data_IF_749946546667
#
_entry.id   IF_749946546667
#
_cell.length_a   1.000
_cell.length_b   1.000
_cell.length_c   1.000
_cell.angle_alpha   90.00
_cell.angle_beta   90.00
_cell.angle_gamma   90.00
#
_symmetry.space_group_name_H-M   'P 1'
#
loop_
_entity.id
_entity.type
_entity.pdbx_description
1 polymer ?
#
# COMPACT_ATOMS: atom_id res chain seq x y z
N UNK A 1 31.77 -16.51 -32.53
CA UNK A 1 32.79 -15.26 -32.53
C UNK A 1 31.56 -14.87 -31.22
N UNK A 2 31.46 -15.03 -30.31
CA UNK A 2 30.90 -14.41 -29.41
C UNK A 2 30.77 -12.76 -29.08
N UNK A 3 30.49 -11.83 -29.30
CA UNK A 3 30.36 -10.32 -29.43
C UNK A 3 30.67 -10.16 -27.62
N UNK A 4 31.55 -9.37 -27.26
CA UNK A 4 31.70 -8.57 -25.85
C UNK A 4 30.07 -8.27 -25.06
N UNK A 5 30.20 -8.44 -24.26
CA UNK A 5 28.60 -8.01 -23.53
C UNK A 5 29.03 -6.28 -22.65
N UNK A 6 28.76 -5.62 -23.12
CA UNK A 6 28.77 -4.45 -22.98
C UNK A 6 28.74 -4.25 -21.47
N UNK A 7 29.80 -3.53 -20.19
CA UNK A 7 29.21 -3.63 -19.34
C UNK A 7 28.32 -2.52 -18.54
N UNK A 8 27.42 -3.21 -17.46
CA UNK A 8 26.45 -2.97 -16.81
C UNK A 8 26.33 -1.39 -16.63
N UNK A 9 25.53 -0.77 -16.48
CA UNK A 9 25.92 0.95 -16.16
C UNK A 9 25.97 1.11 -15.10
N UNK A 10 27.10 1.73 -14.85
CA UNK A 10 27.60 2.13 -13.22
C UNK A 10 27.06 2.75 -12.80
N UNK A 11 25.59 3.30 -12.12
CA UNK A 11 25.21 4.21 -10.96
C UNK A 11 26.02 5.19 -10.10
N UNK A 12 26.31 6.37 -10.50
CA UNK A 12 28.25 7.09 -9.61
C UNK A 12 26.78 7.92 -8.06
N UNK A 13 27.46 7.35 -7.37
CA UNK A 13 26.93 8.03 -5.92
C UNK A 13 26.93 9.17 -6.38
N UNK A 14 25.64 9.36 -6.15
CA UNK A 14 25.50 11.21 -6.40
C UNK A 14 25.78 12.02 -4.78
N UNK A 15 26.72 12.72 -4.72
CA UNK A 15 26.89 13.22 -3.56
C UNK A 15 26.27 14.99 -3.82
N UNK A 16 24.58 14.97 -3.41
CA UNK A 16 24.21 15.70 -3.88
C UNK A 16 22.90 16.06 -2.90
N UNK A 17 22.68 17.00 -1.96
CA UNK A 17 21.39 17.52 -1.25
C UNK A 17 20.16 17.58 -1.64
N UNK A 18 19.21 16.36 -1.73
CA UNK A 18 18.60 16.76 -2.40
C UNK A 18 16.79 17.28 -1.13
N UNK A 19 16.58 18.24 -1.57
CA UNK A 19 15.75 18.78 -0.53
C UNK A 19 14.19 18.62 -0.87
N UNK A 20 13.00 17.78 -0.35
CA UNK A 20 11.92 17.98 -0.56
C UNK A 20 11.02 18.49 -0.05
N UNK A 21 10.16 19.38 -0.70
CA UNK A 21 9.06 19.99 0.34
C UNK A 21 7.64 19.43 0.01
N UNK A 22 7.06 18.98 0.98
CA UNK A 22 5.68 18.51 0.59
C UNK A 22 4.49 19.60 0.01
N UNK A 23 3.87 19.47 -0.56
CA UNK A 23 2.44 20.68 -0.71
C UNK A 23 2.06 21.07 0.27
N UNK A 24 1.67 22.38 0.47
CA UNK A 24 0.75 22.68 1.83
C UNK A 24 -0.84 22.67 1.37
N UNK A 25 -1.34 22.28 2.50
CA UNK A 25 -2.74 22.59 2.45
C UNK A 25 -3.46 23.53 2.69
N UNK A 26 -4.18 24.10 2.06
CA UNK A 26 -4.54 25.60 1.98
C UNK A 26 -6.22 25.71 3.10
N UNK A 27 -6.44 24.31 3.52
CA UNK A 27 -7.89 24.38 4.72
C UNK A 27 -7.27 25.08 6.26
N UNK A 28 -7.97 26.18 6.79
CA UNK A 28 -7.47 26.56 7.80
C UNK A 28 -7.45 25.52 8.77
N UNK A 29 -6.60 25.93 9.80
CA UNK A 29 -5.89 24.71 11.12
C UNK A 29 -5.97 25.19 12.30
N UNK A 30 -6.99 23.87 12.94
CA UNK A 30 -7.12 24.36 14.31
C UNK A 30 -5.52 23.55 15.25
N UNK A 31 -4.76 24.47 15.70
CA UNK A 31 -3.60 24.17 16.86
C UNK A 31 -4.03 22.76 17.50
N UNK A 32 -5.13 22.75 18.12
CA UNK A 32 -5.99 21.49 18.46
C UNK A 32 -5.80 20.63 18.09
N UNK A 33 -5.85 20.58 16.53
CA UNK A 33 -6.22 19.32 15.90
C UNK A 33 -4.64 18.23 15.94
N UNK A 34 -3.31 19.18 16.11
CA UNK A 34 -2.44 18.60 15.97
C UNK A 34 -1.75 18.25 17.09
N UNK A 35 -2.68 17.85 18.26
CA UNK A 35 -2.46 17.11 19.51
C UNK A 35 -2.31 15.62 19.68
N UNK A 36 -1.29 15.25 20.27
CA UNK A 36 -0.99 13.36 20.37
C UNK A 36 -2.58 13.23 20.88
N UNK A 37 -2.94 12.13 20.52
CA UNK A 37 -4.32 11.38 20.80
C UNK A 37 -3.49 9.57 21.77
N UNK A 38 -2.78 9.82 22.11
CA UNK A 38 -1.98 8.52 22.55
C UNK A 38 -2.41 7.53 21.46
N UNK A 39 -2.73 7.55 20.36
CA UNK A 39 -2.27 6.35 18.81
C UNK A 39 -1.33 5.97 18.35
N UNK A 40 -1.47 5.02 17.21
CA UNK A 40 -0.30 4.34 16.58
C UNK A 40 -0.17 5.49 15.51
N UNK A 41 -1.06 6.28 15.22
CA UNK A 41 -0.84 7.59 14.24
C UNK A 41 -0.15 9.32 14.85
N UNK A 42 0.29 9.24 16.13
CA UNK A 42 0.12 10.34 16.84
C UNK A 42 1.26 11.55 16.03
N UNK A 43 2.58 10.69 15.11
CA UNK A 43 2.96 11.17 14.58
C UNK A 43 2.71 11.86 13.29
N UNK A 44 1.52 11.42 12.45
CA UNK A 44 0.86 11.58 11.23
C UNK A 44 -0.30 12.74 11.47
N UNK A 45 -0.97 12.81 12.71
CA UNK A 45 -1.45 13.64 13.70
C UNK A 45 -1.03 15.02 13.59
N UNK A 46 0.39 14.51 14.37
CA UNK A 46 0.92 15.84 14.18
C UNK A 46 1.58 16.77 13.25
N UNK A 47 1.05 16.26 12.12
CA UNK A 47 1.70 16.46 10.54
C UNK A 47 0.34 17.01 9.89
N UNK A 48 -0.73 16.17 9.81
CA UNK A 48 -2.02 16.19 9.48
C UNK A 48 -2.80 16.68 9.78
N UNK A 49 -3.32 16.61 11.52
CA UNK A 49 -4.20 16.88 11.81
C UNK A 49 -5.03 15.78 12.24
N UNK A 50 -5.74 15.69 13.21
CA UNK A 50 -6.79 14.31 13.85
C UNK A 50 -7.41 14.25 13.08
N UNK A 51 -8.51 15.49 12.61
CA UNK A 51 -9.28 15.51 11.20
C UNK A 51 -9.33 14.87 9.93
N UNK A 52 -8.28 15.09 9.85
CA UNK A 52 -7.65 14.28 8.44
C UNK A 52 -7.48 12.42 8.55
N UNK A 53 -6.73 12.46 9.83
CA UNK A 53 -6.66 10.97 10.16
C UNK A 53 -7.74 10.31 10.83
N UNK A 54 -8.96 10.90 10.67
CA UNK A 54 -10.19 10.54 10.69
C UNK A 54 -10.79 10.28 10.08
N UNK A 55 -10.73 11.51 8.85
CA UNK A 55 -11.16 11.17 7.50
C UNK A 55 -10.68 9.83 6.73
N UNK A 56 -9.07 9.88 6.98
CA UNK A 56 -8.55 8.37 6.51
C UNK A 56 -8.84 7.37 7.16
N UNK A 57 -8.92 7.01 8.48
CA UNK A 57 -9.73 5.79 9.31
C UNK A 57 -11.41 5.15 8.75
N UNK A 58 -11.94 6.30 8.31
CA UNK A 58 -13.58 5.82 7.91
C UNK A 58 -13.13 6.14 6.31
N UNK A 59 -12.07 6.23 5.57
CA UNK A 59 -12.57 6.19 4.13
C UNK A 59 -12.73 4.89 3.27
N UNK A 60 -13.35 4.58 2.02
CA UNK A 60 -13.62 3.36 1.68
C UNK A 60 -12.43 3.34 0.65
N UNK A 61 -12.04 2.30 0.18
CA UNK A 61 -10.77 2.31 -0.65
C UNK A 61 -10.76 0.71 -1.51
N UNK A 62 -10.63 1.06 -2.74
CA UNK A 62 -11.02 0.09 -3.57
C UNK A 62 -9.64 -0.47 -4.51
N UNK A 63 -8.85 -1.40 -4.08
CA UNK A 63 -7.20 -1.41 -4.67
C UNK A 63 -6.98 -2.67 -5.66
N UNK A 64 -7.23 -2.73 -6.39
CA UNK A 64 -7.19 -3.41 -8.15
C UNK A 64 -5.52 -4.14 -8.20
N UNK A 65 -5.27 -4.70 -8.03
CA UNK A 65 -4.23 -5.42 -8.42
C UNK A 65 -2.62 -5.83 -7.51
N UNK A 66 -2.46 -6.86 -6.94
CA UNK A 66 -1.23 -7.65 -6.32
C UNK A 66 -0.15 -7.69 -6.85
N UNK A 67 0.42 -6.77 -7.80
CA UNK A 67 1.56 -6.60 -8.38
C UNK A 67 2.42 -6.16 -7.06
N UNK A 68 4.36 -5.75 -7.43
CA UNK A 68 5.09 -5.19 -6.83
C UNK A 68 4.53 -3.92 -6.25
N UNK A 69 4.13 -3.03 -6.77
CA UNK A 69 3.78 -1.63 -6.57
C UNK A 69 1.91 -2.39 -5.97
N UNK A 70 1.23 -2.84 -5.90
CA UNK A 70 -0.10 -3.00 -5.41
C UNK A 70 0.44 -3.26 -3.84
N UNK A 71 1.21 -4.41 -3.69
CA UNK A 71 1.72 -4.82 -2.00
C UNK A 71 2.28 -3.47 -1.32
N UNK A 72 2.64 -2.43 -1.99
CA UNK A 72 3.95 -1.16 -1.06
C UNK A 72 2.55 -0.27 -0.87
N UNK A 73 1.96 -0.25 -1.82
CA UNK A 73 0.79 0.41 -1.66
C UNK A 73 -0.10 0.18 -0.41
N UNK A 74 -1.00 -1.32 -0.46
CA UNK A 74 -1.43 -1.70 0.59
C UNK A 74 -0.58 -1.52 1.98
N UNK A 75 0.46 -1.67 2.00
CA UNK A 75 1.21 -1.55 2.93
C UNK A 75 1.17 -0.04 3.75
N UNK A 76 1.66 0.99 2.98
CA UNK A 76 1.08 2.27 3.01
C UNK A 76 0.05 2.35 3.87
N UNK A 77 -1.19 1.98 3.18
CA UNK A 77 -2.31 2.39 3.53
C UNK A 77 -2.80 1.40 4.89
N UNK A 78 -1.95 0.42 5.07
CA UNK A 78 -2.37 -0.26 6.28
C UNK A 78 -1.65 0.49 7.21
N UNK A 79 -0.54 1.30 7.38
CA UNK A 79 0.64 2.15 7.86
C UNK A 79 -0.12 3.63 8.04
N UNK A 80 -0.73 4.05 7.29
CA UNK A 80 -1.27 5.03 7.42
C UNK A 80 -3.09 5.01 8.07
N UNK A 81 -3.07 4.00 8.75
CA UNK A 81 -4.72 3.69 9.38
C UNK A 81 -5.80 3.99 8.07
N UNK A 82 -5.66 3.74 6.90
CA UNK A 82 -6.65 3.90 6.28
C UNK A 82 -7.78 2.84 6.24
N UNK A 83 -9.01 3.20 6.26
CA UNK A 83 -10.12 2.02 6.40
C UNK A 83 -10.12 1.37 8.05
N UNK A 84 -9.33 2.14 9.07
CA UNK A 84 -9.32 1.12 10.29
C UNK A 84 -10.41 1.78 11.16
N UNK A 85 -11.22 2.77 10.53
CA UNK A 85 -12.40 3.30 11.90
C UNK A 85 -13.50 2.06 10.50
N UNK A 86 -14.89 3.01 12.12
CA UNK A 86 -16.29 1.87 12.11
C UNK A 86 -16.89 2.14 10.81
N UNK A 87 -16.48 2.92 9.73
CA UNK A 87 -16.83 3.22 8.78
C UNK A 87 -15.81 2.98 7.06
N UNK A 88 -14.93 2.36 7.69
CA UNK A 88 -13.80 1.86 7.08
C UNK A 88 -13.99 1.23 6.25
N UNK A 89 -13.91 0.92 4.72
CA UNK A 89 -13.45 -0.48 4.07
C UNK A 89 -12.35 -0.49 3.01
N UNK A 90 -11.59 -1.85 2.77
CA UNK A 90 -10.76 -1.43 1.99
C UNK A 90 -10.77 -3.20 1.26
N UNK A 91 -11.59 -2.58 0.16
CA UNK A 91 -11.42 -4.30 -0.25
C UNK A 91 -10.35 -4.47 -1.77
N UNK A 92 -10.06 -5.79 -1.63
CA UNK A 92 -8.75 -5.36 -2.38
C UNK A 92 -8.54 -6.76 -3.19
N UNK A 93 -8.44 -6.75 -4.60
CA UNK A 93 -8.91 -7.95 -5.82
C UNK A 93 -7.81 -7.85 -6.72
N UNK A 94 -7.57 -9.26 -6.87
CA UNK A 94 -6.13 -9.80 -8.06
C UNK A 94 -6.35 -11.29 -8.32
N UNK A 95 -6.73 -11.55 -9.83
CA UNK A 95 -6.99 -12.90 -10.29
C UNK A 95 -6.05 -13.77 -10.42
N UNK A 96 -4.98 -13.61 -9.87
CA UNK A 96 -3.27 -13.98 -9.97
C UNK A 96 -3.34 -14.80 -8.52
N UNK A 97 -2.24 -16.11 -9.28
CA UNK A 97 -1.81 -16.78 -7.40
C UNK A 97 -0.21 -16.12 -7.87
N UNK A 98 0.37 -16.44 -6.33
CA UNK A 98 1.90 -16.10 -6.57
C UNK A 98 2.72 -17.58 -6.93
N UNK A 99 3.54 -17.03 -7.78
CA UNK A 99 4.43 -17.69 -8.85
C UNK A 99 6.04 -16.93 -8.03
N UNK A 100 6.96 -18.42 -7.93
CA UNK A 100 8.45 -18.10 -7.12
C UNK A 100 8.91 -16.71 -7.96
N UNK A 101 8.51 -16.56 -9.29
CA UNK A 101 8.78 -15.17 -10.25
C UNK A 101 9.07 -14.10 -9.75
N UNK A 102 8.05 -14.23 -9.03
CA UNK A 102 7.43 -12.79 -7.71
C UNK A 102 8.37 -12.34 -6.27
N UNK A 103 8.51 -13.59 -6.01
CA UNK A 103 9.18 -13.18 -4.72
C UNK A 103 10.48 -12.00 -5.00
N UNK A 104 11.04 -11.88 -6.34
CA UNK A 104 12.11 -11.32 -6.31
C UNK A 104 12.01 -9.49 -6.43
N UNK A 105 10.65 -9.42 -6.27
CA UNK A 105 10.13 -7.85 -5.90
C UNK A 105 8.58 -7.78 -5.20
N UNK A 106 8.73 -8.74 -4.88
CA UNK A 106 7.44 -8.82 -3.81
C UNK A 106 7.53 -9.86 -2.37
N UNK A 107 8.52 -8.71 -1.35
CA UNK A 107 9.15 -8.93 -0.91
C UNK A 107 8.30 -9.64 0.73
N UNK A 108 6.73 -9.29 0.49
CA UNK A 108 5.89 -9.62 1.38
C UNK A 108 5.65 -11.20 1.61
N UNK A 109 6.04 -11.98 0.53
CA UNK A 109 5.90 -13.03 0.15
C UNK A 109 6.85 -14.22 0.45
N UNK A 110 6.57 -15.36 0.55
CA UNK A 110 7.38 -16.53 1.34
C UNK A 110 7.58 -17.65 0.43
N UNK A 111 8.09 -18.91 0.35
CA UNK A 111 8.42 -19.82 -0.78
C UNK A 111 7.07 -20.53 -0.12
N UNK A 112 6.40 -20.69 1.23
CA UNK A 112 5.32 -20.99 1.60
C UNK A 112 3.95 -20.74 1.05
N UNK A 113 3.99 -19.57 0.42
CA UNK A 113 3.06 -18.74 -0.23
C UNK A 113 2.50 -19.33 -1.88
N UNK A 114 3.92 -19.76 -2.34
CA UNK A 114 3.47 -19.98 -3.67
C UNK A 114 2.25 -20.92 -4.05
N UNK A 115 1.93 -20.78 -4.90
CA UNK A 115 0.26 -21.52 -4.99
C UNK A 115 -1.08 -20.22 -4.31
N UNK A 116 -0.91 -19.57 -3.52
CA UNK A 116 -1.99 -18.91 -2.96
C UNK A 116 -2.82 -17.94 -3.34
N UNK A 117 -3.71 -17.42 -3.64
CA UNK A 117 -4.25 -15.90 -4.34
C UNK A 117 -3.50 -14.95 -3.57
N UNK A 118 -2.94 -14.24 -4.27
CA UNK A 118 -1.83 -13.11 -4.16
C UNK A 118 -3.03 -12.17 -3.72
N UNK A 119 -4.45 -11.86 -3.49
CA UNK A 119 -5.18 -10.79 -3.06
C UNK A 119 -5.23 -11.49 -1.88
N UNK A 120 -5.38 -12.83 -1.25
CA UNK A 120 -5.64 -13.43 0.14
C UNK A 120 -4.57 -13.02 0.93
N UNK A 121 -3.25 -13.43 0.72
CA UNK A 121 -2.18 -13.71 0.94
C UNK A 121 -1.98 -11.91 1.73
N UNK A 122 -2.32 -11.04 0.67
CA UNK A 122 -2.08 -9.45 0.85
C UNK A 122 -2.75 -9.03 1.98
N UNK A 123 -3.72 -9.59 1.99
CA UNK A 123 -5.11 -8.91 3.46
C UNK A 123 -4.38 -9.64 4.47
N UNK A 124 -4.26 -11.15 4.61
CA UNK A 124 -3.58 -10.95 5.87
C UNK A 124 -1.75 -10.91 6.11
N UNK A 125 -1.35 -10.19 5.44
CA UNK A 125 0.22 -9.42 5.66
C UNK A 125 -0.57 -8.49 6.13
N UNK A 126 -1.23 -7.34 5.30
CA UNK A 126 -1.49 -6.16 6.05
C UNK A 126 -2.73 -6.16 7.30
N UNK A 127 -3.25 -7.10 7.57
CA UNK A 127 -4.37 -7.45 8.80
C UNK A 127 -3.26 -7.78 9.96
N UNK A 128 -1.74 -8.55 9.59
CA UNK A 128 -0.96 -8.19 10.57
C UNK A 128 -0.19 -7.49 10.59
N UNK A 129 -0.07 -6.13 9.89
CA UNK A 129 0.53 -4.60 10.24
C UNK A 129 -0.25 -4.27 10.84
N UNK A 130 -1.46 -4.17 10.69
CA UNK A 130 -2.86 -3.69 11.30
C UNK A 130 -3.74 -4.33 11.14
N UNK A 131 -3.88 -4.53 12.69
CA UNK A 131 -5.11 -5.38 13.21
C UNK A 131 -6.79 -5.06 13.27
N UNK A 132 -6.65 -3.33 12.89
CA UNK A 132 -7.70 -2.62 12.96
C UNK A 132 -7.97 -2.39 11.44
N UNK A 133 -7.78 -3.33 10.22
CA UNK A 133 -8.10 -2.66 9.35
C UNK A 133 -8.72 -3.58 8.50
N UNK A 134 -10.06 -3.06 8.47
CA UNK A 134 -11.05 -3.40 7.63
C UNK A 134 -10.89 -3.94 6.26
N UNK A 135 -10.24 -5.02 6.11
CA UNK A 135 -9.87 -5.74 4.96
C UNK A 135 -10.49 -6.85 4.61
N UNK A 136 -10.91 -6.66 3.08
CA UNK A 136 -11.95 -7.50 2.21
C UNK A 136 -11.27 -8.14 1.03
N UNK A 137 -10.63 -9.07 1.03
CA UNK A 137 -10.17 -9.92 -0.34
C UNK A 137 -11.21 -10.63 -1.00
N UNK A 138 -10.94 -10.11 -2.60
CA UNK A 138 -11.33 -10.68 -3.69
C UNK A 138 -10.45 -11.40 -4.71
N UNK A 139 -11.05 -12.16 -5.70
CA UNK A 139 -10.26 -12.63 -7.20
C UNK A 139 -10.98 -12.27 -8.49
N UNK A 140 -11.17 -11.61 -7.66
CA UNK A 140 -12.17 -11.49 -8.95
C UNK A 140 -11.77 -10.38 -10.19
N UNK A 141 -11.80 -11.08 -11.52
CA UNK A 141 -10.73 -10.30 -12.23
C UNK A 141 -11.71 -8.68 -12.79
N UNK A 142 -11.26 -7.21 -12.36
CA UNK A 142 -11.87 -5.88 -12.67
C UNK A 142 -11.76 -5.77 -14.48
N UNK A 143 -12.63 -6.17 -15.05
CA UNK A 143 -12.90 -5.84 -16.34
C UNK A 143 -14.59 -5.60 -17.04
N UNK A 144 -14.46 -4.89 -18.29
CA UNK A 144 -15.95 -5.00 -19.14
C UNK A 144 -16.34 -6.56 -18.88
N UNK A 145 -17.37 -6.77 -18.99
CA UNK A 145 -17.67 -8.19 -18.92
C UNK A 145 -18.06 -8.23 -20.36
N UNK A 146 -17.19 -8.70 -21.18
CA UNK A 146 -17.66 -8.90 -22.92
C UNK A 146 -17.90 -10.56 -22.82
N UNK A 147 -19.47 -10.17 -23.21
CA UNK A 147 -20.40 -11.49 -23.61
C UNK A 147 -19.53 -12.24 -24.17
N UNK A 148 -19.34 -14.00 -24.27
CA UNK A 148 -18.82 -15.00 -24.51
C UNK A 148 -19.95 -15.32 -25.89
N UNK A 149 -19.21 -15.23 -26.89
CA UNK A 149 -20.18 -15.35 -28.19
C UNK A 149 -20.21 -16.74 -28.70
#
# INVERSE_FOLDING_TARGET
>A
MQSPMDPAPIFPPSLSILHLNPPSSTEPLDPSDFRPLNSRYDAQISVLGSKLQKKLEDAEVFLVGFGALGYEFLKNLALMGISCGNQGKLTVTDDDVIEKSNLCRQFLFRDWNIGQAKSTVAASVASSINPHLHIEAMQDRVGLEIPQS
#
